data_IF_959594856004
#
_entry.id   IF_959594856004
#
_cell.length_a   1.000
_cell.length_b   1.000
_cell.length_c   1.000
_cell.angle_alpha   90.00
_cell.angle_beta   90.00
_cell.angle_gamma   90.00
#
_symmetry.space_group_name_H-M   'P 1'
#
loop_
_entity.id
_entity.type
_entity.pdbx_description
1 polymer ?
#
# COMPACT_ATOMS: atom_id res chain seq x y z
N UNK A 1 15.97 11.34 -6.78
CA UNK A 1 15.26 10.76 -7.62
C UNK A 1 13.84 11.26 -7.70
N UNK A 2 13.03 10.78 -8.47
CA UNK A 2 11.96 10.79 -8.50
C UNK A 2 10.79 9.90 -8.12
N UNK A 3 10.04 9.85 -7.16
CA UNK A 3 8.94 8.89 -7.18
C UNK A 3 7.99 8.80 -7.27
N UNK A 4 7.69 7.95 -8.36
CA UNK A 4 6.45 7.65 -8.81
C UNK A 4 5.33 6.60 -7.73
N UNK A 5 3.89 7.45 -7.13
CA UNK A 5 3.44 6.80 -5.97
C UNK A 5 2.15 6.12 -6.62
N UNK A 6 1.78 5.13 -6.87
CA UNK A 6 0.28 4.79 -6.87
C UNK A 6 -0.74 4.12 -6.19
N UNK A 7 -1.77 5.56 -5.94
CA UNK A 7 -3.12 4.99 -4.77
C UNK A 7 -3.43 4.19 -4.86
N UNK A 8 -2.93 2.67 -4.65
CA UNK A 8 -4.06 1.42 -4.69
C UNK A 8 -4.43 0.65 -6.24
N UNK A 9 -4.88 -0.45 -5.87
CA UNK A 9 -5.39 -1.56 -7.12
C UNK A 9 -3.82 -1.35 -7.88
N UNK A 10 -2.55 -1.94 -7.42
CA UNK A 10 -1.18 -1.82 -8.21
C UNK A 10 -1.38 -3.19 -9.28
N UNK A 11 -1.74 -3.92 -9.07
CA UNK A 11 -2.02 -5.15 -9.62
C UNK A 11 -0.78 -5.94 -10.47
N UNK A 12 0.41 -5.51 -10.35
CA UNK A 12 1.78 -6.18 -10.86
C UNK A 12 2.30 -7.09 -9.28
N UNK A 13 1.62 -7.12 -8.38
CA UNK A 13 1.87 -8.28 -7.29
C UNK A 13 0.92 -9.00 -6.89
N UNK A 14 0.27 -10.14 -8.18
CA UNK A 14 -0.99 -11.21 -8.09
C UNK A 14 -0.78 -12.49 -7.75
N UNK A 15 0.19 -12.92 -8.41
CA UNK A 15 0.03 -14.30 -8.71
C UNK A 15 1.14 -15.34 -8.84
N UNK A 16 2.46 -13.77 -9.17
CA UNK A 16 3.93 -14.56 -9.49
C UNK A 16 3.95 -15.13 -11.00
N UNK A 17 2.84 -14.80 -12.03
CA UNK A 17 3.24 -15.35 -13.34
C UNK A 17 4.40 -14.40 -13.47
N UNK A 18 4.55 -14.61 -15.28
CA UNK A 18 5.78 -14.39 -15.77
C UNK A 18 4.57 -12.79 -16.37
N UNK A 19 3.89 -12.23 -16.22
CA UNK A 19 3.13 -11.40 -16.30
C UNK A 19 3.56 -10.38 -15.43
N UNK A 20 3.55 -10.76 -13.96
CA UNK A 20 4.04 -9.82 -12.61
C UNK A 20 5.21 -9.66 -13.02
N UNK A 21 5.96 -10.73 -13.15
CA UNK A 21 7.59 -10.94 -13.41
C UNK A 21 8.19 -9.79 -14.80
N UNK A 22 7.36 -9.73 -15.50
CA UNK A 22 7.51 -8.98 -16.81
C UNK A 22 7.71 -7.41 -16.13
N UNK A 23 6.23 -6.78 -15.22
CA UNK A 23 6.05 -5.82 -15.49
C UNK A 23 6.52 -5.22 -14.02
N UNK A 24 6.97 -6.20 -12.82
CA UNK A 24 7.76 -5.47 -11.83
C UNK A 24 8.99 -5.38 -12.54
N UNK A 25 9.65 -6.09 -13.58
CA UNK A 25 10.88 -6.08 -13.66
C UNK A 25 11.17 -4.89 -14.54
N UNK A 26 10.25 -4.06 -15.42
CA UNK A 26 9.94 -2.93 -16.30
C UNK A 26 10.01 -2.15 -15.10
N UNK A 27 9.07 -2.17 -14.57
CA UNK A 27 8.97 -0.80 -13.53
C UNK A 27 10.51 -0.90 -12.30
N UNK A 28 10.90 -1.90 -11.98
CA UNK A 28 12.22 -1.75 -11.41
C UNK A 28 13.84 -1.62 -12.38
N UNK A 29 13.27 -1.26 -13.81
CA UNK A 29 14.20 -0.26 -14.71
C UNK A 29 14.36 0.93 -14.94
N UNK A 30 12.53 1.64 -14.41
CA UNK A 30 12.70 3.17 -14.73
C UNK A 30 13.45 3.55 -14.04
N UNK A 31 14.03 5.19 -14.41
CA UNK A 31 14.99 5.99 -13.39
C UNK A 31 14.74 6.04 -12.56
N UNK A 32 13.01 5.97 -11.76
CA UNK A 32 12.85 6.25 -10.87
C UNK A 32 12.38 4.66 -9.79
N UNK A 33 12.08 5.59 -8.76
CA UNK A 33 11.43 4.51 -7.44
C UNK A 33 9.69 4.60 -7.42
N UNK A 34 9.23 3.15 -7.92
CA UNK A 34 7.78 3.06 -7.59
C UNK A 34 7.16 2.76 -6.66
N UNK A 35 6.23 3.65 -5.66
CA UNK A 35 6.08 3.58 -4.18
C UNK A 35 4.45 3.30 -4.74
N UNK A 36 3.73 2.23 -4.26
CA UNK A 36 2.45 1.97 -3.83
C UNK A 36 1.69 1.63 -2.56
N UNK A 37 0.76 2.10 -2.51
CA UNK A 37 -0.61 2.03 -1.23
C UNK A 37 -1.06 0.89 -2.03
N UNK A 38 -1.85 -0.20 -1.11
CA UNK A 38 -2.75 -1.25 -1.54
C UNK A 38 -3.95 -0.25 -1.63
N UNK A 39 -4.77 -1.76 -2.48
CA UNK A 39 -6.59 -0.60 -2.53
C UNK A 39 -7.31 -1.92 -1.99
N UNK A 40 -8.28 -2.43 -2.42
CA UNK A 40 -9.02 -3.18 -2.56
C UNK A 40 -9.04 -4.60 -3.58
N UNK A 41 -8.52 -4.48 -4.72
CA UNK A 41 -8.11 -5.44 -5.92
C UNK A 41 -6.61 -5.76 -5.43
N UNK A 42 -6.06 -6.51 -4.58
CA UNK A 42 -4.62 -6.72 -4.27
C UNK A 42 -4.46 -8.40 -3.67
N UNK A 43 -3.74 -8.90 -4.37
CA UNK A 43 -3.28 -10.25 -3.69
C UNK A 43 -2.56 -9.97 -2.37
N UNK A 44 -3.66 -9.96 -1.00
CA UNK A 44 -3.05 -9.92 0.18
C UNK A 44 -1.63 -11.44 0.68
N UNK A 45 -2.39 -12.31 0.37
CA UNK A 45 -1.52 -13.31 0.41
C UNK A 45 -0.04 -13.46 -0.47
N UNK A 46 -0.17 -12.70 -1.44
CA UNK A 46 1.78 -12.70 -2.20
C UNK A 46 2.18 -11.76 -1.21
N UNK A 47 1.31 -10.65 -1.29
CA UNK A 47 2.00 -9.09 -1.01
C UNK A 47 2.61 -8.99 0.37
N UNK A 48 1.87 -10.17 1.13
CA UNK A 48 2.27 -10.20 2.88
C UNK A 48 3.43 -11.30 3.01
N UNK A 49 3.97 -12.24 1.93
CA UNK A 49 5.29 -12.32 1.58
C UNK A 49 6.76 -11.75 1.39
N UNK A 50 6.64 -10.81 1.25
CA UNK A 50 7.45 -10.26 0.82
C UNK A 50 8.45 -9.55 1.83
N UNK A 51 9.91 -8.94 2.09
CA UNK A 51 10.19 -8.95 3.51
C UNK A 51 9.91 -7.43 3.53
N UNK A 52 9.82 -7.08 5.25
CA UNK A 52 9.53 -6.31 5.53
C UNK A 52 10.44 -5.29 5.69
N UNK A 53 10.46 -4.42 5.57
CA UNK A 53 11.79 -3.43 5.48
C UNK A 53 11.37 -1.91 6.04
N UNK A 54 12.74 -1.21 6.28
CA UNK A 54 12.33 0.55 6.65
C UNK A 54 12.81 1.24 5.28
N UNK A 55 11.71 2.28 4.96
CA UNK A 55 12.42 3.21 4.09
C UNK A 55 12.04 4.71 4.54
N UNK A 56 12.47 5.48 4.13
CA UNK A 56 12.14 6.75 4.71
C UNK A 56 11.50 7.18 5.46
N UNK A 57 11.64 6.43 6.61
CA UNK A 57 11.04 6.61 8.22
C UNK A 57 9.23 5.51 8.44
N UNK A 58 9.20 4.95 7.40
CA UNK A 58 8.15 4.32 7.47
C UNK A 58 8.58 2.67 6.69
N UNK A 59 7.70 1.85 7.39
CA UNK A 59 7.34 0.33 6.78
C UNK A 59 7.35 -0.02 5.45
N UNK A 60 7.78 -0.53 4.76
CA UNK A 60 7.38 -1.00 3.16
C UNK A 60 7.81 -2.67 3.02
N UNK A 61 6.78 -3.33 2.47
CA UNK A 61 7.30 -4.49 1.41
C UNK A 61 8.06 -3.87 0.25
N UNK A 62 9.69 -4.63 0.59
CA UNK A 62 10.19 -4.70 -0.59
C UNK A 62 9.95 -5.58 -1.88
N UNK A 63 9.12 -4.95 -2.77
CA UNK A 63 9.22 -5.98 -4.19
C UNK A 63 9.94 -6.19 -4.54
N UNK A 64 10.99 -5.04 -4.94
CA UNK A 64 12.20 -5.01 -5.46
C UNK A 64 12.86 -4.32 -5.69
N UNK A 65 14.09 -3.78 -5.97
CA UNK A 65 15.24 -2.87 -5.88
C UNK A 65 14.43 -1.09 -5.41
N UNK A 66 13.46 -0.78 -6.77
CA UNK A 66 12.67 -0.05 -7.14
C UNK A 66 11.39 0.13 -6.78
N UNK A 67 10.61 -0.82 -6.32
CA UNK A 67 9.01 -1.39 -6.05
C UNK A 67 9.12 -1.31 -4.63
N UNK A 68 8.32 -0.26 -3.60
CA UNK A 68 8.16 -0.71 -2.65
C UNK A 68 6.41 -0.48 -2.20
N UNK A 69 5.82 -1.54 -1.48
CA UNK A 69 4.74 -1.36 -1.08
C UNK A 69 4.78 -0.45 0.17
N UNK A 70 4.08 0.73 0.54
CA UNK A 70 3.87 1.77 1.83
C UNK A 70 2.90 1.05 2.61
N UNK A 71 3.56 0.24 4.02
CA UNK A 71 2.67 -0.27 4.86
C UNK A 71 1.60 0.92 5.34
N UNK A 72 0.43 0.23 5.89
CA UNK A 72 -0.80 1.01 6.63
C UNK A 72 0.04 2.05 7.54
N UNK A 73 -0.62 2.73 8.13
CA UNK A 73 -0.49 3.24 9.38
C UNK A 73 1.03 4.01 9.35
N UNK A 74 1.50 4.25 8.32
CA UNK A 74 2.88 4.60 8.37
C UNK A 74 2.67 5.70 7.71
N UNK A 75 4.55 6.88 8.37
CA UNK A 75 4.54 8.26 7.83
C UNK A 75 6.15 8.21 7.42
N UNK A 76 5.94 8.38 5.73
CA UNK A 76 7.30 8.71 5.21
C UNK A 76 7.75 9.90 5.05
N UNK A 77 8.89 10.69 5.04
CA UNK A 77 9.34 11.56 4.60
C UNK A 77 10.08 11.39 3.10
N UNK A 78 9.76 12.09 2.46
CA UNK A 78 9.73 11.83 1.11
C UNK A 78 9.68 13.61 0.56
N UNK A 79 10.92 14.34 -0.12
CA UNK A 79 11.49 15.12 -0.44
C UNK A 79 11.29 16.66 0.58
N UNK A 80 11.30 15.84 1.79
CA UNK A 80 11.13 16.32 3.31
C UNK A 80 9.88 17.03 3.16
N UNK A 81 8.53 16.01 3.05
CA UNK A 81 7.25 16.14 3.10
C UNK A 81 6.85 14.48 3.49
N UNK A 82 5.91 14.87 4.45
CA UNK A 82 5.30 14.01 5.53
C UNK A 82 3.93 13.44 4.87
N UNK A 83 4.43 11.88 4.02
CA UNK A 83 3.66 11.56 3.69
C UNK A 83 2.68 9.84 4.53
N UNK A 84 1.57 10.85 4.82
CA UNK A 84 0.76 9.30 5.99
C UNK A 84 0.03 8.38 4.84
N UNK A 85 0.37 6.58 5.35
CA UNK A 85 -0.43 6.33 4.11
C UNK A 85 -1.53 4.82 5.13
N UNK A 86 -2.55 5.18 4.33
CA UNK A 86 -3.74 4.37 4.63
C UNK A 86 -4.73 3.68 3.81
N UNK A 87 -3.70 2.46 3.40
CA UNK A 87 -4.59 1.79 2.12
C UNK A 87 -5.86 0.93 2.55
N UNK A 88 -6.03 0.17 1.67
CA UNK A 88 -7.21 -0.60 1.95
C UNK A 88 -8.71 0.11 0.91
N UNK A 89 -9.75 -0.58 1.42
CA UNK A 89 -10.64 -0.07 0.66
C UNK A 89 -12.13 -1.26 0.57
N UNK A 90 -13.25 -0.87 0.20
CA UNK A 90 -14.22 -1.93 0.65
C UNK A 90 -14.77 -2.47 -0.94
N UNK A 91 -14.85 -3.61 -1.15
CA UNK A 91 -15.27 -4.22 -2.60
C UNK A 91 -17.07 -4.29 -2.03
N UNK A 92 -17.97 -3.50 -3.26
CA UNK A 92 -18.93 -4.12 -3.22
C UNK A 92 -19.69 -5.08 -3.62
N UNK A 93 -18.81 -6.05 -4.37
CA UNK A 93 -19.07 -7.40 -5.25
C UNK A 93 -18.66 -8.36 -4.25
N UNK A 94 -18.59 -8.40 -3.14
CA UNK A 94 -17.77 -9.75 -2.59
C UNK A 94 -18.41 -10.92 -2.63
N UNK A 95 -20.30 -10.51 -3.12
CA UNK A 95 -20.95 -12.04 -3.01
C UNK A 95 -20.73 -12.66 -4.52
N UNK A 96 -20.19 -12.34 -5.19
CA UNK A 96 -19.29 -12.57 -6.58
C UNK A 96 -18.29 -12.88 -6.50
N UNK A 97 -17.27 -12.83 -5.49
CA UNK A 97 -15.99 -13.20 -5.63
C UNK A 97 -15.69 -14.36 -4.51
N UNK A 98 -14.53 -15.25 -4.63
CA UNK A 98 -14.04 -15.79 -4.01
C UNK A 98 -12.40 -15.52 -3.12
N UNK A 99 -13.07 -15.81 -1.73
CA UNK A 99 -11.58 -15.58 -0.54
C UNK A 99 -10.39 -16.63 -1.20
N UNK A 100 -9.79 -15.64 -1.17
CA UNK A 100 -7.89 -16.42 -1.60
C UNK A 100 -7.81 -16.37 -3.28
N UNK A 101 -8.98 -16.18 -3.75
CA UNK A 101 -8.58 -16.01 -5.27
C UNK A 101 -8.89 -14.77 -5.94
N UNK A 102 -9.56 -14.00 -5.80
CA UNK A 102 -9.82 -12.72 -6.34
C UNK A 102 -10.30 -11.87 -5.25
N UNK A 103 -10.83 -12.29 -4.30
CA UNK A 103 -10.60 -10.98 -3.12
C UNK A 103 -10.11 -11.68 -1.75
N UNK A 104 -10.01 -10.75 -0.55
CA UNK A 104 -9.33 -11.08 0.74
C UNK A 104 -9.87 -9.97 1.60
N UNK A 105 -10.16 -10.55 2.56
CA UNK A 105 -10.73 -9.56 4.14
C UNK A 105 -9.46 -8.64 4.39
N UNK A 106 -8.41 -8.78 3.55
CA UNK A 106 -7.19 -7.85 4.33
C UNK A 106 -7.22 -6.65 3.67
N UNK A 107 -8.26 -6.32 2.66
CA UNK A 107 -8.19 -5.65 2.04
C UNK A 107 -9.59 -4.24 3.13
N UNK A 108 -10.04 -4.89 4.27
CA UNK A 108 -10.48 -4.04 5.71
C UNK A 108 -9.76 -3.69 6.35
N UNK A 109 -9.72 -2.46 6.67
CA UNK A 109 -8.70 -2.03 8.28
C UNK A 109 -9.10 -3.10 9.16
N UNK A 110 -8.06 -3.55 9.65
CA UNK A 110 -7.55 -3.88 11.36
C UNK A 110 -8.04 -3.17 12.19
N UNK A 111 -8.79 -3.31 13.74
CA UNK A 111 -8.52 -3.22 14.78
C UNK A 111 -7.00 -2.38 15.37
N UNK A 112 -6.12 -3.26 15.13
CA UNK A 112 -4.94 -3.79 15.21
C UNK A 112 -4.02 -2.23 14.40
N UNK A 113 -4.08 -2.20 13.02
CA UNK A 113 -4.02 -1.32 11.99
C UNK A 113 -4.53 -0.29 12.45
N UNK A 114 -5.42 0.12 12.98
CA UNK A 114 -6.07 1.45 13.24
C UNK A 114 -5.35 1.78 14.40
N UNK A 115 -5.16 1.31 15.71
CA UNK A 115 -4.64 1.55 16.43
C UNK A 115 -2.67 2.04 15.94
N UNK A 116 -2.45 0.93 15.15
CA UNK A 116 -1.15 1.42 15.40
C UNK A 116 -0.72 2.82 13.71
N UNK A 117 -2.04 3.00 13.49
CA UNK A 117 -2.16 4.69 12.43
C UNK A 117 -2.61 5.67 13.52
N UNK A 118 -2.98 5.50 14.16
CA UNK A 118 -3.34 6.37 15.78
C UNK A 118 -2.27 6.65 16.31
N UNK A 119 -1.05 5.78 16.95
CA UNK A 119 0.32 5.79 17.75
C UNK A 119 1.58 6.62 16.57
N UNK A 120 1.12 5.96 15.43
CA UNK A 120 2.37 6.93 14.34
C UNK A 120 1.79 8.38 14.18
N UNK A 121 0.63 8.92 13.90
CA UNK A 121 0.07 10.00 14.28
C UNK A 121 -0.02 10.80 15.07
N UNK A 122 -0.07 10.07 16.44
CA UNK A 122 0.41 10.66 17.47
C UNK A 122 1.81 11.07 17.75
N UNK A 123 2.83 10.00 17.07
CA UNK A 123 4.23 10.56 17.10
C UNK A 123 4.74 11.48 16.48
N UNK A 124 3.69 11.91 15.30
CA UNK A 124 3.73 13.15 14.52
C UNK A 124 3.26 13.64 15.11
N UNK A 125 2.84 14.23 15.77
CA UNK A 125 1.92 15.04 16.41
C UNK A 125 0.62 15.76 15.93
N UNK A 126 0.11 14.79 14.82
CA UNK A 126 -0.94 14.74 13.91
C UNK A 126 -0.94 15.51 13.07
N UNK A 127 0.44 15.93 12.52
CA UNK A 127 0.94 16.72 11.59
C UNK A 127 2.05 15.99 10.36
N UNK A 128 0.89 16.07 9.23
CA UNK A 128 1.26 15.52 7.85
C UNK A 128 0.75 16.67 6.95
N UNK A 129 1.75 16.25 5.85
CA UNK A 129 1.64 17.42 4.53
C UNK A 129 0.82 16.37 3.47
N UNK A 130 0.47 15.25 3.52
CA UNK A 130 -0.30 14.25 2.49
C UNK A 130 -0.81 13.45 3.41
N UNK A 131 -1.62 12.97 2.47
CA UNK A 131 -2.66 11.59 2.92
C UNK A 131 -2.99 11.15 1.61
N UNK A 132 -2.23 9.96 1.75
CA UNK A 132 -2.31 8.68 0.99
C UNK A 132 -3.69 7.46 1.36
N UNK A 133 -4.64 7.38 0.42
CA UNK A 133 -5.36 6.12 0.66
C UNK A 133 -6.46 5.84 -0.78
N UNK A 134 -6.99 4.78 -0.66
CA UNK A 134 -7.29 4.05 -1.76
C UNK A 134 -8.62 4.61 -2.34
N UNK A 135 -9.50 4.51 -0.75
CA UNK A 135 -11.19 4.88 -1.11
C UNK A 135 -10.49 6.26 -0.01
N UNK A 136 -11.97 6.74 -0.04
CA UNK A 136 -12.56 8.27 0.37
C UNK A 136 -13.33 7.94 1.55
N UNK A 137 -12.75 8.85 2.79
CA UNK A 137 -13.60 8.78 3.79
C UNK A 137 -15.61 8.75 3.05
N UNK A 138 -16.24 8.42 3.40
CA UNK A 138 -17.24 8.46 3.39
C UNK A 138 -18.19 9.02 4.30
N UNK A 139 -18.16 10.54 4.41
CA UNK A 139 -19.35 11.12 5.34
C UNK A 139 -20.93 10.82 5.56
N UNK A 140 -20.88 9.32 6.24
CA UNK A 140 -22.81 9.32 5.80
C UNK A 140 -23.13 10.32 6.76
N UNK A 141 -24.33 11.37 6.33
CA UNK A 141 -25.12 12.04 7.26
C UNK A 141 -25.99 10.90 7.98
#
# INVERSE_FOLDING_TARGET
MFECIICGDFGCVWDGSTGDNFWLKWLDSLPWNTLFIDGNHENFDVLNTYPVEEYKGGKVHRIRSKVFHLMRGEVFNIDGYKFFTMGGGFSHDVNYRTEHKNWWKDEICTIEEAKHAFETLEKNKWEVDYILSHDIYSSHP
#
